data_IF_530651938944
#
_entry.id   IF_530651938944
#
_cell.length_a   1.000
_cell.length_b   1.000
_cell.length_c   1.000
_cell.angle_alpha   90.00
_cell.angle_beta   90.00
_cell.angle_gamma   90.00
#
_symmetry.space_group_name_H-M   'P 1'
#
loop_
_entity.id
_entity.type
_entity.pdbx_description
1 polymer ?
#
# COMPACT_ATOMS: atom_id res chain seq x y z
N UNK A 1 8.09 17.31 26.35
CA UNK A 1 8.47 15.55 26.83
C UNK A 1 7.48 15.05 27.19
N UNK A 2 6.78 15.52 28.15
CA UNK A 2 5.52 15.00 29.29
C UNK A 2 4.29 14.66 28.32
N UNK A 3 4.39 15.66 27.50
CA UNK A 3 2.71 15.71 27.03
C UNK A 3 2.95 14.73 25.47
N UNK A 4 4.29 14.08 25.14
CA UNK A 4 4.08 13.09 23.78
C UNK A 4 4.41 12.04 24.52
N UNK A 5 5.20 12.03 25.66
CA UNK A 5 5.08 10.19 26.10
C UNK A 5 3.58 10.21 26.53
N UNK A 6 2.56 10.72 26.67
CA UNK A 6 1.17 10.88 27.20
C UNK A 6 0.35 10.82 26.15
N UNK A 7 0.62 11.13 24.96
CA UNK A 7 0.10 11.03 23.97
C UNK A 7 0.55 9.36 22.91
N UNK A 8 1.57 9.37 23.01
CA UNK A 8 2.13 7.53 22.51
C UNK A 8 1.49 6.67 23.61
N UNK A 9 1.40 6.84 25.16
CA UNK A 9 0.99 6.05 25.98
C UNK A 9 -0.78 5.44 25.58
N UNK A 10 -1.18 6.87 25.62
CA UNK A 10 -2.98 6.86 25.24
C UNK A 10 -3.21 5.95 23.62
N UNK A 11 -1.65 6.27 22.67
CA UNK A 11 -2.03 5.80 21.40
C UNK A 11 -2.18 4.15 21.62
N UNK A 12 -0.85 3.81 21.93
CA UNK A 12 -0.50 2.36 22.35
C UNK A 12 -1.77 1.46 23.38
N UNK A 13 -2.38 2.71 23.88
CA UNK A 13 -3.89 1.90 24.71
C UNK A 13 -4.77 1.86 23.56
N UNK A 14 -4.87 2.95 22.59
CA UNK A 14 -6.38 2.42 21.70
C UNK A 14 -6.05 1.07 20.37
N UNK A 15 -4.01 1.24 20.16
CA UNK A 15 -3.25 0.38 19.49
C UNK A 15 -4.05 -1.11 20.04
N UNK A 16 -3.64 -1.41 21.38
CA UNK A 16 -3.76 -2.58 22.47
C UNK A 16 -5.30 -3.30 22.18
N UNK A 17 -6.26 -2.20 22.48
CA UNK A 17 -7.63 -2.56 22.51
C UNK A 17 -8.27 -2.47 20.96
N UNK A 18 -8.11 -2.16 20.19
CA UNK A 18 -7.96 -1.78 18.85
C UNK A 18 -7.52 -3.56 18.11
N UNK A 19 -6.59 -3.92 18.76
CA UNK A 19 -6.21 -5.36 18.72
C UNK A 19 -7.09 -6.55 19.23
N UNK A 20 -7.48 -5.97 20.62
CA UNK A 20 -8.27 -7.03 21.02
C UNK A 20 -10.09 -6.88 20.68
N UNK A 21 -10.22 -6.30 20.18
CA UNK A 21 -11.70 -5.88 19.40
C UNK A 21 -11.20 -6.90 17.92
N UNK A 22 -9.66 -6.82 17.54
CA UNK A 22 -9.48 -7.56 16.64
C UNK A 22 -9.44 -8.73 16.53
N UNK A 23 -8.95 -9.52 17.87
CA UNK A 23 -9.12 -10.54 17.72
C UNK A 23 -10.50 -11.22 18.16
N UNK A 24 -11.41 -10.85 18.57
CA UNK A 24 -12.75 -11.34 18.98
C UNK A 24 -14.20 -10.79 18.23
N UNK A 25 -13.13 -10.18 16.69
CA UNK A 25 -14.55 -9.49 15.42
C UNK A 25 -15.37 -8.67 15.74
N UNK A 26 -15.08 -7.70 16.45
CA UNK A 26 -15.71 -6.64 17.43
C UNK A 26 -15.16 -5.37 16.46
N UNK A 27 -14.42 -5.32 15.36
CA UNK A 27 -13.54 -4.01 14.63
C UNK A 27 -14.88 -3.24 14.22
N UNK A 28 -15.57 -3.38 13.68
CA UNK A 28 -17.04 -2.21 13.53
C UNK A 28 -17.52 -2.03 14.96
N UNK A 29 -18.15 -1.95 15.91
CA UNK A 29 -17.98 -1.70 17.13
C UNK A 29 -16.63 -1.03 17.81
N UNK A 30 -15.79 -1.23 17.56
CA UNK A 30 -14.61 -1.06 18.90
C UNK A 30 -14.16 0.23 18.44
N UNK A 31 -14.21 1.02 19.75
CA UNK A 31 -14.02 2.48 20.19
C UNK A 31 -12.93 2.91 20.16
N UNK A 32 -11.92 2.10 20.47
CA UNK A 32 -10.09 2.82 20.18
C UNK A 32 -9.90 3.03 19.18
N UNK A 33 -10.50 1.47 18.01
CA UNK A 33 -10.56 1.78 16.90
C UNK A 33 -11.15 3.35 16.03
N UNK A 34 -11.93 3.36 16.43
CA UNK A 34 -12.69 4.68 15.96
C UNK A 34 -11.50 5.74 16.48
N UNK A 35 -11.57 5.83 17.45
CA UNK A 35 -10.49 6.73 18.22
C UNK A 35 -9.41 7.17 17.37
N UNK A 36 -8.45 5.84 16.86
CA UNK A 36 -7.20 5.92 16.28
C UNK A 36 -7.84 6.28 15.35
N UNK A 37 -9.64 6.11 14.62
CA UNK A 37 -9.41 6.39 13.18
C UNK A 37 -9.54 7.87 12.79
N UNK A 38 -10.61 8.72 13.96
CA UNK A 38 -10.80 10.02 13.94
C UNK A 38 -9.51 11.12 14.59
N UNK A 39 -8.80 10.48 14.99
CA UNK A 39 -7.78 10.89 15.67
C UNK A 39 -6.42 10.95 13.98
N UNK A 40 -6.91 10.14 13.48
CA UNK A 40 -6.12 9.99 11.58
C UNK A 40 -7.50 10.64 10.43
N UNK A 41 -8.35 11.03 11.00
CA UNK A 41 -9.59 10.85 9.83
C UNK A 41 -9.85 12.82 9.90
N UNK A 42 -9.55 13.46 10.59
CA UNK A 42 -10.58 14.60 10.72
C UNK A 42 -10.13 15.62 9.86
N UNK A 43 -10.71 15.84 8.72
CA UNK A 43 -10.31 16.49 7.50
C UNK A 43 -9.02 16.66 7.38
N UNK A 44 -7.91 16.06 7.64
CA UNK A 44 -6.44 16.30 7.15
C UNK A 44 -6.62 14.99 6.08
N UNK A 45 -7.15 13.70 5.63
CA UNK A 45 -7.12 13.07 4.40
C UNK A 45 -7.68 13.92 3.70
N UNK A 46 -8.91 15.09 3.35
CA UNK A 46 -9.13 15.47 2.37
C UNK A 46 -8.13 17.08 2.02
N UNK A 47 -7.75 17.42 3.16
CA UNK A 47 -6.80 19.01 3.30
C UNK A 47 -5.26 18.48 2.59
N UNK A 48 -4.77 17.05 2.83
CA UNK A 48 -3.77 16.39 2.45
C UNK A 48 -3.96 16.23 0.99
N UNK A 49 -5.07 15.61 0.42
CA UNK A 49 -5.51 15.35 -0.88
C UNK A 49 -5.54 16.48 -1.57
N UNK A 50 -5.63 17.92 -0.63
CA UNK A 50 -6.16 19.19 -1.73
C UNK A 50 -4.74 20.10 -1.73
N UNK A 51 -4.07 19.89 -0.27
CA UNK A 51 -2.70 20.52 -0.13
C UNK A 51 -1.68 20.03 -0.16
N UNK A 52 -1.16 18.71 -0.91
CA UNK A 52 -0.28 18.56 -1.61
C UNK A 52 -0.34 18.25 -3.00
N UNK A 53 -1.65 18.47 -3.78
CA UNK A 53 -1.77 18.57 -5.02
C UNK A 53 -2.14 19.82 -5.74
N UNK A 54 -1.59 21.00 -6.05
CA UNK A 54 -1.67 21.89 -6.61
C UNK A 54 -2.79 21.23 -8.06
N UNK A 55 -3.59 22.21 -8.80
CA UNK A 55 -4.85 21.59 -9.70
C UNK A 55 -3.96 21.97 -11.08
N UNK A 56 -2.81 22.23 -10.92
CA UNK A 56 -2.09 22.20 -12.23
C UNK A 56 -0.61 22.11 -11.23
N UNK A 57 0.65 21.35 -11.97
CA UNK A 57 1.53 21.33 -11.63
C UNK A 57 2.68 22.53 -11.06
N UNK A 58 3.25 23.24 -10.27
CA UNK A 58 4.39 24.21 -10.37
C UNK A 58 5.09 24.31 -12.06
N UNK A 59 4.58 25.67 -12.29
CA UNK A 59 6.44 25.90 -13.22
C UNK A 59 7.33 25.92 -12.37
N UNK A 60 8.15 25.09 -12.70
CA UNK A 60 9.65 24.82 -12.23
C UNK A 60 10.37 25.81 -13.74
N UNK A 61 10.66 26.78 -12.94
CA UNK A 61 11.55 27.99 -14.27
C UNK A 61 12.89 27.54 -13.55
N UNK A 62 13.63 26.09 -14.44
CA UNK A 62 15.22 25.57 -14.61
C UNK A 62 15.69 26.76 -15.14
N UNK A 63 16.81 26.71 -14.41
CA UNK A 63 17.91 27.85 -15.25
C UNK A 63 18.61 27.08 -16.47
N UNK A 64 18.17 25.63 -16.47
CA UNK A 64 18.77 24.86 -17.77
C UNK A 64 17.34 24.24 -17.75
N UNK A 65 16.58 25.56 -19.10
CA UNK A 65 16.12 24.52 -19.75
C UNK A 65 16.64 23.79 -20.97
N UNK A 66 16.66 22.33 -21.47
CA UNK A 66 16.70 21.38 -22.44
C UNK A 66 16.33 22.33 -23.90
N UNK A 67 17.92 22.70 -24.87
CA UNK A 67 17.39 23.08 -26.09
C UNK A 67 16.05 22.60 -26.99
N UNK A 68 15.60 23.42 -27.73
CA UNK A 68 14.13 22.76 -28.36
C UNK A 68 14.86 22.03 -29.49
N UNK A 69 14.17 20.65 -29.15
CA UNK A 69 14.46 19.48 -29.88
C UNK A 69 13.89 19.83 -31.14
N UNK A 70 15.23 20.00 -31.96
CA UNK A 70 14.45 19.96 -33.47
C UNK A 70 13.56 19.50 -34.06
N UNK A 71 13.24 20.09 -35.11
CA UNK A 71 11.69 18.93 -36.14
C UNK A 71 12.32 17.79 -36.48
N UNK A 72 11.90 16.22 -36.18
CA UNK A 72 11.88 15.64 -36.64
C UNK A 72 11.85 15.21 -37.95
N UNK A 73 12.86 15.13 -38.54
CA UNK A 73 12.88 14.42 -40.45
C UNK A 73 12.45 13.04 -39.87
N UNK A 74 11.59 12.84 -41.21
CA UNK A 74 10.67 11.61 -41.26
C UNK A 74 11.30 10.59 -41.43
N UNK A 75 11.60 9.89 -40.64
CA UNK A 75 12.23 8.33 -41.02
C UNK A 75 11.57 7.75 -40.92
N UNK A 76 11.40 6.54 -42.04
CA UNK A 76 10.00 5.29 -41.88
C UNK A 76 9.98 4.24 -40.96
N UNK A 77 8.90 3.95 -40.78
CA UNK A 77 7.93 3.05 -39.36
C UNK A 77 8.88 2.11 -39.67
N UNK A 78 9.57 1.02 -38.89
CA UNK A 78 9.36 -0.47 -39.10
C UNK A 78 7.98 -0.84 -39.26
N UNK A 79 7.49 -1.63 -40.02
CA UNK A 79 6.13 -2.15 -39.92
C UNK A 79 5.43 -3.09 -38.64
N UNK A 80 4.42 -2.67 -38.38
CA UNK A 80 3.96 -2.53 -37.30
C UNK A 80 3.43 -4.27 -37.27
N UNK A 81 3.51 -5.20 -36.41
CA UNK A 81 2.96 -6.38 -36.44
C UNK A 81 1.78 -6.55 -36.00
N UNK A 82 1.20 -7.23 -36.62
CA UNK A 82 -0.40 -7.14 -37.19
C UNK A 82 -1.56 -7.62 -35.52
N UNK A 83 -2.44 -6.86 -35.38
CA UNK A 83 -3.30 -6.86 -33.78
C UNK A 83 -3.75 -8.30 -33.93
N UNK A 84 -3.83 -8.57 -32.64
CA UNK A 84 -3.96 -10.10 -32.21
C UNK A 84 -5.38 -10.41 -32.42
N UNK A 85 -5.91 -11.45 -32.78
CA UNK A 85 -7.63 -11.95 -33.28
C UNK A 85 -8.29 -12.69 -32.55
N UNK A 86 -9.06 -12.86 -31.94
CA UNK A 86 -9.67 -13.74 -30.93
C UNK A 86 -10.30 -15.23 -31.99
N UNK A 87 -10.27 -15.01 -33.61
CA UNK A 87 -10.37 -15.72 -34.37
C UNK A 87 -9.45 -16.83 -34.93
N UNK A 88 -8.41 -16.36 -34.93
CA UNK A 88 -6.89 -16.65 -35.17
C UNK A 88 -6.77 -18.31 -35.10
N UNK A 89 -6.94 -19.19 -35.91
CA UNK A 89 -6.86 -21.02 -35.60
C UNK A 89 -5.28 -21.18 -35.37
N UNK A 90 -5.17 -21.91 -34.18
CA UNK A 90 -4.19 -22.63 -33.81
C UNK A 90 -4.25 -23.88 -34.64
N UNK A 91 -2.38 -23.89 -35.48
CA UNK A 91 -1.90 -24.69 -35.73
C UNK A 91 -2.44 -26.60 -34.99
N UNK A 92 -2.69 -27.37 -35.31
CA UNK A 92 -2.78 -28.76 -34.80
C UNK A 92 -2.01 -29.72 -34.24
N UNK A 93 -1.82 -30.03 -33.05
CA UNK A 93 -1.49 -31.05 -32.74
C UNK A 93 -1.94 -32.31 -32.07
N UNK A 94 -1.56 -33.10 -32.51
CA UNK A 94 -2.51 -34.67 -32.47
C UNK A 94 -2.85 -35.09 -30.66
N UNK A 95 -3.78 -36.00 -30.70
CA UNK A 95 -4.56 -36.48 -30.26
C UNK A 95 -3.52 -37.69 -29.14
N UNK A 96 -3.49 -38.31 -28.00
CA UNK A 96 -5.10 -39.40 -27.39
C UNK A 96 -5.21 -39.72 -26.40
N UNK A 97 -5.98 -39.98 -25.36
CA UNK A 97 -6.81 -39.67 -24.48
C UNK A 97 -6.33 -40.77 -22.94
N UNK A 98 -7.41 -40.29 -21.97
CA UNK A 98 -8.30 -40.89 -21.35
C UNK A 98 -8.52 -40.56 -19.95
N UNK A 99 -9.73 -40.26 -19.40
CA UNK A 99 -10.41 -40.43 -18.04
C UNK A 99 -9.61 -40.38 -17.12
N UNK A 100 -10.24 -39.18 -15.95
CA UNK A 100 -11.30 -39.65 -14.71
C UNK A 100 -11.86 -38.12 -14.28
N UNK A 101 -13.55 -38.16 -14.50
CA UNK A 101 -13.95 -36.92 -14.32
C UNK A 101 -14.33 -37.38 -12.51
N UNK A 102 -13.50 -36.70 -11.68
CA UNK A 102 -14.36 -35.79 -10.54
C UNK A 102 -14.36 -34.49 -10.80
N UNK A 103 -15.89 -34.47 -10.18
CA UNK A 103 -16.53 -32.92 -10.39
C UNK A 103 -16.15 -32.64 -9.37
N UNK A 104 -15.59 -31.00 -8.83
CA UNK A 104 -15.36 -30.17 -8.40
C UNK A 104 -16.69 -30.18 -7.58
N UNK A 105 -16.25 -29.99 -6.09
CA UNK A 105 -17.76 -29.10 -5.65
C UNK A 105 -17.95 -28.47 -5.77
N UNK A 106 -19.16 -27.14 -5.99
CA UNK A 106 -19.17 -25.46 -6.24
C UNK A 106 -18.79 -24.93 -4.30
N UNK A 107 -17.80 -23.92 -4.78
CA UNK A 107 -17.09 -23.11 -4.19
C UNK A 107 -17.64 -22.54 -3.09
N UNK A 108 -17.05 -23.23 -1.62
CA UNK A 108 -18.25 -22.58 -0.37
C UNK A 108 -17.67 -21.21 -0.23
N UNK A 109 -19.51 -20.85 -0.19
CA UNK A 109 -19.59 -19.35 0.64
C UNK A 109 -18.47 -19.24 1.63
N UNK A 110 -17.37 -17.88 1.28
CA UNK A 110 -17.02 -17.38 2.54
C UNK A 110 -17.68 -17.21 3.78
N UNK A 111 -17.32 -18.31 4.77
CA UNK A 111 -17.28 -18.16 6.16
C UNK A 111 -16.59 -17.53 6.60
N UNK A 112 -16.32 -16.49 7.30
CA UNK A 112 -15.45 -15.87 7.91
C UNK A 112 -14.91 -16.24 8.87
N UNK A 113 -13.31 -16.70 8.53
CA UNK A 113 -12.09 -16.95 9.33
C UNK A 113 -11.53 -15.35 10.02
N UNK A 114 -12.20 -15.62 11.01
CA UNK A 114 -12.21 -14.55 11.75
C UNK A 114 -10.18 -14.90 12.32
N UNK A 115 -9.64 -14.33 12.43
CA UNK A 115 -7.70 -15.02 12.65
C UNK A 115 -6.85 -14.05 11.82
N UNK A 116 -5.02 -13.82 11.84
CA UNK A 116 -4.55 -12.97 11.35
C UNK A 116 -4.45 -13.67 9.85
N UNK A 117 -3.75 -12.37 8.93
CA UNK A 117 -3.27 -12.84 7.80
C UNK A 117 -2.03 -11.85 8.12
N UNK A 118 -1.31 -12.48 7.69
CA UNK A 118 -0.04 -12.40 7.67
C UNK A 118 0.59 -12.22 6.79
N UNK A 119 1.38 -11.26 6.33
CA UNK A 119 2.37 -10.72 5.53
C UNK A 119 3.80 -10.08 5.32
N UNK A 120 4.02 -10.20 4.78
CA UNK A 120 6.21 -9.71 4.40
C UNK A 120 6.72 -9.94 3.24
N UNK A 121 7.35 -9.42 3.23
CA UNK A 121 8.05 -9.28 1.98
C UNK A 121 7.47 -10.14 0.32
N UNK A 122 7.37 -9.13 -0.54
CA UNK A 122 6.64 -10.42 -1.20
C UNK A 122 7.64 -11.15 -2.51
N UNK A 123 8.57 -10.71 -2.01
CA UNK A 123 9.36 -11.66 -3.74
C UNK A 123 10.11 -13.30 -2.44
N UNK A 124 10.47 -12.78 -1.32
CA UNK A 124 10.68 -14.19 -0.63
C UNK A 124 9.44 -14.57 -0.39
N UNK A 125 8.19 -14.36 0.10
CA UNK A 125 7.15 -15.45 0.72
C UNK A 125 6.50 -15.67 -0.47
N UNK A 126 6.41 -14.96 -1.75
CA UNK A 126 4.93 -15.23 -2.95
C UNK A 126 5.83 -15.55 -4.38
N UNK A 127 6.67 -15.04 -4.34
CA UNK A 127 7.10 -15.09 -5.90
C UNK A 127 6.46 -14.31 -7.15
N UNK A 128 6.22 -13.17 -6.40
CA UNK A 128 5.41 -12.45 -7.23
C UNK A 128 3.99 -12.73 -7.83
N UNK A 129 3.05 -13.67 -7.24
CA UNK A 129 2.13 -13.97 -7.57
C UNK A 129 1.24 -13.44 -6.77
N UNK A 130 -0.15 -13.19 -7.00
CA UNK A 130 -1.26 -12.45 -6.68
C UNK A 130 -1.33 -13.12 -4.89
N UNK A 131 -1.05 -12.94 -4.10
CA UNK A 131 -0.66 -13.32 -2.24
C UNK A 131 -0.90 -12.65 -1.57
N UNK A 132 -0.55 -12.84 -0.38
CA UNK A 132 -0.99 -11.83 0.76
C UNK A 132 0.53 -11.00 0.56
N UNK A 133 1.67 -11.21 -0.23
CA UNK A 133 2.61 -10.37 -0.55
C UNK A 133 1.99 -9.05 -1.19
N UNK A 134 1.23 -9.04 -2.12
CA UNK A 134 0.74 -8.29 -3.04
C UNK A 134 0.31 -6.84 -1.20
N UNK A 135 -0.15 -6.96 -0.52
CA UNK A 135 -0.35 -6.10 0.31
C UNK A 135 0.85 -5.23 0.84
N UNK A 136 2.10 -5.84 0.52
CA UNK A 136 3.65 -4.73 1.14
C UNK A 136 3.22 -3.66 0.19
N UNK A 137 4.18 -2.88 0.31
CA UNK A 137 4.09 -1.61 -0.24
C UNK A 137 4.92 -1.31 -1.00
N UNK A 138 6.17 -2.17 -0.85
CA UNK A 138 6.95 -2.33 -2.41
C UNK A 138 6.60 -3.48 -3.40
N UNK A 139 5.22 -3.78 -3.58
CA UNK A 139 4.74 -4.53 -4.66
C UNK A 139 4.56 -3.47 -5.74
N UNK A 140 5.03 -4.21 -7.58
CA UNK A 140 5.11 -3.43 -7.90
C UNK A 140 4.00 -3.43 -8.08
N UNK A 141 2.90 -2.38 -8.09
CA UNK A 141 1.86 -1.94 -8.67
C UNK A 141 1.66 -0.33 -8.96
N UNK A 142 2.25 0.36 -9.94
CA UNK A 142 2.11 1.72 -10.04
C UNK A 142 1.00 2.63 -9.63
N UNK A 143 1.02 3.87 -9.18
CA UNK A 143 -0.59 4.34 -8.50
C UNK A 143 -0.58 5.55 -9.13
N UNK A 144 -1.59 6.17 -9.51
CA UNK A 144 -1.40 7.73 -9.57
C UNK A 144 -2.13 8.43 -8.29
N UNK A 145 -1.58 9.36 -8.39
CA UNK A 145 -2.49 10.19 -6.86
C UNK A 145 -2.01 11.70 -7.05
N UNK A 146 -2.75 12.41 -7.50
CA UNK A 146 -3.24 14.19 -7.70
C UNK A 146 -2.02 14.02 -8.82
N UNK A 147 -2.45 13.57 -10.16
CA UNK A 147 -1.77 13.49 -11.42
C UNK A 147 -0.52 12.78 -11.54
N UNK A 148 -0.14 12.81 -10.35
CA UNK A 148 1.89 12.23 -10.34
C UNK A 148 1.46 10.62 -10.54
N UNK A 149 2.63 9.92 -11.23
CA UNK A 149 2.73 8.60 -10.97
C UNK A 149 3.65 8.26 -10.26
N UNK A 150 3.46 7.32 -9.22
CA UNK A 150 4.48 6.60 -8.56
C UNK A 150 4.35 5.08 -8.93
N UNK A 151 5.68 4.60 -8.78
CA UNK A 151 6.01 3.42 -9.19
C UNK A 151 5.67 2.06 -8.00
N UNK A 152 5.66 2.82 -6.64
CA UNK A 152 4.79 1.71 -5.53
C UNK A 152 4.00 2.70 -4.51
N UNK A 153 3.79 2.04 -3.68
CA UNK A 153 3.00 2.92 -2.60
C UNK A 153 4.04 3.63 -1.71
N UNK A 154 5.24 2.71 -1.48
CA UNK A 154 6.42 3.21 -1.02
C UNK A 154 7.10 4.42 -1.66
N UNK A 155 6.82 4.70 -2.85
CA UNK A 155 7.36 6.20 -3.53
C UNK A 155 6.13 7.00 -2.56
N UNK A 156 4.78 6.83 -3.07
CA UNK A 156 4.42 7.86 -2.94
C UNK A 156 4.57 8.01 -1.36
N UNK A 157 4.74 7.16 -0.07
CA UNK A 157 4.78 7.52 1.33
C UNK A 157 5.81 8.23 1.21
N UNK A 158 7.11 8.41 1.00
CA UNK A 158 8.32 8.85 1.09
C UNK A 158 8.81 10.16 0.80
N UNK A 159 7.74 10.43 -0.97
CA UNK A 159 7.51 11.43 -1.66
C UNK A 159 6.43 12.49 -1.02
N UNK A 160 5.71 11.87 -0.18
CA UNK A 160 4.50 12.65 0.21
C UNK A 160 5.38 13.00 1.67
N UNK A 161 6.25 12.10 2.75
CA UNK A 161 7.40 12.49 3.71
C UNK A 161 8.05 13.56 3.50
N UNK A 162 9.01 14.12 2.06
CA UNK A 162 9.48 15.09 2.01
C UNK A 162 8.96 15.74 1.10
N UNK A 163 7.61 15.93 0.90
CA UNK A 163 7.10 17.01 1.05
C UNK A 163 6.41 17.78 2.09
N UNK A 164 5.78 16.90 3.25
CA UNK A 164 5.67 17.24 4.50
C UNK A 164 6.74 18.07 4.88
N UNK A 165 7.89 17.76 5.21
CA UNK A 165 8.96 18.93 5.19
C UNK A 165 9.41 19.34 4.31
N UNK A 166 9.41 19.92 3.06
CA UNK A 166 9.35 20.80 2.34
C UNK A 166 11.04 20.71 1.45
N UNK A 167 11.23 19.42 1.36
CA UNK A 167 12.58 18.83 0.87
C UNK A 167 12.24 18.25 -0.55
N UNK A 168 11.90 19.08 -1.51
CA UNK A 168 11.29 19.16 -2.95
C UNK A 168 12.74 18.50 -3.87
N UNK A 169 13.67 18.71 -3.29
CA UNK A 169 15.01 17.56 -4.29
C UNK A 169 14.67 16.40 -3.49
N UNK A 170 14.61 16.23 -2.49
CA UNK A 170 14.17 14.23 -1.77
C UNK A 170 13.19 13.68 -2.53
N UNK A 171 11.63 14.85 -2.91
CA UNK A 171 10.44 14.43 -3.53
C UNK A 171 10.78 13.97 -4.82
N UNK A 172 11.84 14.99 -6.07
CA UNK A 172 12.20 14.76 -7.17
C UNK A 172 12.58 13.75 -7.18
N UNK A 173 13.71 13.34 -6.49
CA UNK A 173 14.44 12.09 -6.47
C UNK A 173 13.78 10.88 -6.54
N UNK A 174 13.05 11.00 -5.80
CA UNK A 174 12.40 10.01 -5.22
C UNK A 174 11.21 9.50 -6.84
N UNK A 175 10.23 10.24 -7.10
CA UNK A 175 10.04 10.32 -8.33
C UNK A 175 10.26 9.71 -9.81
N UNK A 176 11.79 10.27 -9.66
CA UNK A 176 12.64 9.65 -11.07
C UNK A 176 12.92 8.42 -10.82
N UNK A 177 12.56 7.32 -9.42
CA UNK A 177 13.40 6.25 -9.77
C UNK A 177 11.99 5.71 -9.29
N UNK A 178 12.72 4.24 -10.03
CA UNK A 178 11.58 2.91 -9.92
C UNK A 178 11.63 2.11 -8.96
N UNK A 179 12.65 2.33 -8.03
CA UNK A 179 13.43 1.07 -7.52
C UNK A 179 12.71 1.55 -5.70
N UNK A 180 12.01 0.94 -5.33
CA UNK A 180 10.96 0.89 -3.70
C UNK A 180 12.66 1.26 -2.69
N UNK A 181 13.55 0.70 -2.80
CA UNK A 181 14.46 0.80 -2.19
C UNK A 181 15.36 1.95 -2.06
N UNK A 182 15.38 2.59 -3.07
CA UNK A 182 16.14 4.04 -3.13
C UNK A 182 14.98 4.55 -3.12
N UNK A 183 13.95 4.48 -3.18
CA UNK A 183 12.66 5.44 -2.31
C UNK A 183 13.14 5.48 -0.96
N UNK A 184 12.70 4.69 -0.25
CA UNK A 184 13.12 4.75 0.88
C UNK A 184 14.40 4.68 1.62
N UNK A 185 15.27 4.61 0.55
CA UNK A 185 16.76 4.88 1.42
C UNK A 185 16.79 6.62 1.23
N UNK A 186 16.10 7.17 0.09
CA UNK A 186 16.05 8.83 0.37
C UNK A 186 15.27 9.80 1.22
N UNK A 187 13.71 8.40 1.92
CA UNK A 187 12.78 9.24 2.28
C UNK A 187 13.79 9.03 3.75
N UNK A 188 14.77 8.28 4.21
CA UNK A 188 15.42 8.65 5.49
C UNK A 188 16.33 9.60 5.59
N UNK A 189 16.74 10.40 4.56
CA UNK A 189 17.62 11.56 4.64
C UNK A 189 16.88 12.78 3.94
N UNK A 190 15.29 12.59 4.37
CA UNK A 190 14.77 14.23 4.11
C UNK A 190 15.10 15.13 5.06
N UNK A 191 15.58 16.38 4.65
CA UNK A 191 16.10 17.38 5.77
C UNK A 191 14.89 17.84 6.32
N UNK A 192 15.18 18.65 7.42
CA UNK A 192 14.41 19.24 8.40
C UNK A 192 13.16 18.38 9.46
N UNK A 193 13.37 17.04 8.78
CA UNK A 193 12.64 15.82 9.38
C UNK A 193 12.05 15.94 10.62
N UNK A 194 11.05 16.50 11.06
CA UNK A 194 10.21 16.36 13.06
C UNK A 194 9.74 14.91 12.79
N UNK A 195 9.67 14.23 13.80
CA UNK A 195 9.37 12.81 14.13
C UNK A 195 7.92 13.23 14.38
N UNK A 196 7.63 13.89 15.74
CA UNK A 196 6.25 14.06 16.08
C UNK A 196 5.38 14.74 14.58
N UNK A 197 6.07 15.44 14.07
CA UNK A 197 4.75 15.35 13.04
C UNK A 197 4.97 14.60 12.22
N UNK A 198 5.97 13.99 11.30
CA UNK A 198 5.66 12.68 11.04
C UNK A 198 4.60 11.89 11.38
N UNK A 199 4.95 11.40 12.79
CA UNK A 199 3.72 10.24 13.26
C UNK A 199 2.40 10.66 13.23
N UNK A 200 2.29 12.58 13.39
CA UNK A 200 0.67 12.63 13.07
C UNK A 200 -0.08 12.35 11.76
N UNK A 201 0.82 12.37 10.56
CA UNK A 201 0.86 12.55 9.01
C UNK A 201 0.85 11.14 8.19
N UNK A 202 1.85 10.31 9.07
CA UNK A 202 1.77 8.92 8.23
C UNK A 202 1.34 7.98 8.10
N UNK A 203 0.23 7.77 9.06
CA UNK A 203 -1.16 6.65 8.82
C UNK A 203 -1.87 7.42 7.74
N UNK A 204 -2.32 8.52 7.57
CA UNK A 204 -3.10 8.98 6.64
C UNK A 204 -2.66 8.95 5.22
N UNK A 205 -1.47 9.20 4.81
CA UNK A 205 -0.40 9.23 4.00
C UNK A 205 -0.52 7.91 3.80
N UNK A 206 -0.34 6.72 4.31
CA UNK A 206 -0.08 5.39 3.95
C UNK A 206 -1.66 4.90 3.71
N UNK A 207 -2.73 5.43 4.54
CA UNK A 207 -3.89 5.29 3.92
C UNK A 207 -4.10 5.31 2.59
N UNK A 208 -4.06 6.34 2.41
CA UNK A 208 -4.32 6.65 0.91
C UNK A 208 -3.49 6.36 -0.08
N UNK A 209 -2.20 5.76 0.09
CA UNK A 209 -1.34 5.27 -0.89
C UNK A 209 -1.62 3.89 -1.03
N UNK A 210 -2.71 3.09 -0.50
CA UNK A 210 -3.28 2.26 -0.25
C UNK A 210 -4.49 1.85 -0.95
N UNK A 211 -5.61 2.76 -0.79
CA UNK A 211 -6.47 3.22 -1.30
C UNK A 211 -6.61 3.39 -3.03
N UNK A 212 -5.52 3.90 -3.19
CA UNK A 212 -5.20 4.03 -4.25
C UNK A 212 -4.61 3.20 -5.28
N UNK A 213 -3.75 2.29 -4.38
CA UNK A 213 -3.27 1.07 -5.01
C UNK A 213 -4.44 -0.43 -4.87
N UNK A 214 -4.97 -0.31 -4.51
CA UNK A 214 -6.00 -1.13 -4.48
C UNK A 214 -7.65 -0.48 -5.03
N UNK A 215 -7.79 0.57 -5.09
CA UNK A 215 -9.02 1.33 -6.07
C UNK A 215 -8.27 1.19 -7.83
N UNK A 216 -7.20 1.04 -7.89
CA UNK A 216 -6.46 1.39 -9.09
C UNK A 216 -6.40 0.10 -10.21
N UNK A 217 -6.43 -0.61 -9.66
CA UNK A 217 -6.22 -2.78 -9.99
C UNK A 217 -7.34 -3.28 -9.34
N UNK A 218 -8.45 -4.04 -10.88
CA UNK A 218 -9.31 -4.73 -10.06
C UNK A 218 -8.99 -5.91 -9.32
N UNK A 219 -7.95 -6.56 -9.83
CA UNK A 219 -7.23 -7.74 -9.14
C UNK A 219 -7.11 -7.70 -7.77
N UNK A 220 -6.09 -6.34 -7.72
CA UNK A 220 -5.83 -6.29 -5.70
C UNK A 220 -7.03 -5.93 -4.97
N UNK A 221 -7.91 -4.86 -5.73
CA UNK A 221 -9.11 -4.61 -5.05
C UNK A 221 -9.74 -5.96 -4.42
N UNK A 222 -10.30 -6.86 -5.35
CA UNK A 222 -10.49 -8.06 -5.21
C UNK A 222 -10.05 -8.40 -4.04
N UNK A 223 -8.61 -8.98 -4.29
CA UNK A 223 -7.73 -9.60 -3.29
C UNK A 223 -7.42 -8.66 -1.49
N UNK A 224 -8.03 -7.52 -1.61
CA UNK A 224 -7.76 -6.65 -0.18
C UNK A 224 -9.55 -7.22 0.14
N UNK A 225 -10.43 -6.80 -0.76
CA UNK A 225 -11.17 -7.17 -0.19
C UNK A 225 -11.66 -8.36 0.25
N UNK A 226 -11.47 -9.52 -0.46
CA UNK A 226 -11.38 -11.13 -0.18
C UNK A 226 -10.34 -11.40 1.35
N UNK A 227 -9.73 -10.29 1.53
CA UNK A 227 -9.57 -10.49 3.00
C UNK A 227 -10.70 -10.42 3.98
N UNK A 228 -12.02 -9.97 3.56
CA UNK A 228 -13.20 -10.06 4.72
C UNK A 228 -12.62 -9.70 6.08
N UNK A 229 -13.13 -10.35 7.43
CA UNK A 229 -12.76 -9.43 8.75
C UNK A 229 -11.52 -10.15 9.30
N UNK A 230 -10.99 -10.30 8.69
CA UNK A 230 -9.44 -10.93 9.19
C UNK A 230 -8.48 -9.65 9.21
N UNK A 231 -7.73 -9.37 10.45
CA UNK A 231 -6.90 -8.74 10.93
C UNK A 231 -5.32 -8.83 9.73
N UNK A 232 -5.18 -7.65 9.29
CA UNK A 232 -3.66 -7.99 8.12
C UNK A 232 -2.96 -7.47 9.14
N UNK A 233 -1.68 -8.25 9.29
CA UNK A 233 -0.74 -8.35 9.69
C UNK A 233 0.91 -8.04 9.49
N UNK A 234 1.43 -7.04 9.37
CA UNK A 234 2.61 -7.16 8.61
C UNK A 234 3.91 -7.59 9.52
N UNK A 235 4.39 -8.44 8.83
CA UNK A 235 5.47 -10.31 9.85
C UNK A 235 6.04 -9.41 9.41
N UNK A 236 6.88 -8.54 9.77
CA UNK A 236 8.44 -7.97 9.52
C UNK A 236 9.56 -8.00 11.16
N UNK A 237 10.11 -9.15 11.02
CA UNK A 237 10.92 -8.65 12.10
C UNK A 237 11.84 -7.44 12.23
N UNK A 238 12.22 -6.65 11.10
CA UNK A 238 12.85 -5.55 11.25
C UNK A 238 12.25 -4.41 11.10
N UNK A 239 10.90 -4.38 11.24
CA UNK A 239 10.12 -3.41 11.42
C UNK A 239 9.20 -3.24 12.73
N UNK A 240 9.39 -2.02 13.20
CA UNK A 240 8.18 -1.90 14.84
C UNK A 240 7.52 -0.57 14.45
N UNK A 241 7.19 -0.09 13.56
CA UNK A 241 6.65 0.75 13.15
C UNK A 241 5.10 0.07 12.25
N UNK A 242 5.55 -0.27 10.93
CA UNK A 242 4.84 -0.07 10.22
C UNK A 242 4.38 -1.70 10.08
N UNK A 243 5.24 -3.03 10.73
CA UNK A 243 4.97 -4.15 11.37
C UNK A 243 4.68 -4.64 12.64
N UNK A 244 4.94 -5.85 12.91
CA UNK A 244 4.75 -6.38 14.22
C UNK A 244 6.31 -6.82 14.85
N UNK A 245 7.07 -6.19 14.33
CA UNK A 245 8.55 -6.51 14.98
C UNK A 245 8.78 -8.07 15.12
N UNK A 246 7.99 -9.17 14.61
CA UNK A 246 8.20 -10.46 14.66
C UNK A 246 8.09 -11.12 13.24
N UNK A 247 8.98 -12.08 12.98
CA UNK A 247 8.63 -12.90 11.93
C UNK A 247 7.12 -13.72 11.75
N UNK A 248 6.15 -14.35 10.87
CA UNK A 248 5.28 -14.64 10.83
C UNK A 248 5.25 -16.29 11.46
N UNK A 249 6.17 -16.94 11.33
CA UNK A 249 6.43 -18.12 11.83
C UNK A 249 6.72 -17.87 13.40
N UNK A 250 6.89 -16.49 13.99
CA UNK A 250 7.26 -16.34 15.73
C UNK A 250 6.05 -16.92 16.21
N UNK A 251 6.12 -17.75 17.32
CA UNK A 251 5.13 -18.61 18.32
C UNK A 251 4.71 -16.89 18.67
N UNK A 252 5.38 -16.03 19.03
CA UNK A 252 5.21 -14.82 19.45
C UNK A 252 3.91 -14.06 18.71
N UNK A 253 4.13 -14.07 17.55
CA UNK A 253 3.48 -13.37 16.32
C UNK A 253 1.85 -13.59 16.45
N UNK A 254 1.60 -14.52 16.97
CA UNK A 254 0.24 -15.15 17.05
C UNK A 254 -0.43 -14.64 18.46
N UNK A 255 0.04 -13.64 18.97
CA UNK A 255 -0.49 -12.98 20.02
C UNK A 255 -0.27 -11.67 20.17
N UNK A 256 -1.45 -10.55 19.81
CA UNK A 256 -1.10 -9.38 19.57
C UNK A 256 -0.64 -8.83 20.57
N UNK A 257 -0.32 -8.83 22.43
CA UNK A 257 0.13 -8.62 23.48
C UNK A 257 1.62 -8.82 23.16
N UNK A 258 2.08 -9.49 22.42
CA UNK A 258 3.90 -10.11 22.40
C UNK A 258 4.26 -9.37 21.26
N UNK A 259 3.65 -8.61 20.27
CA UNK A 259 3.98 -8.18 19.38
C UNK A 259 4.73 -7.11 20.28
N UNK A 260 5.83 -6.66 19.16
CA UNK A 260 6.98 -5.80 19.50
C UNK A 260 6.99 -4.38 18.31
N UNK A 261 5.85 -4.62 17.70
CA UNK A 261 5.77 -3.14 16.61
C UNK A 261 4.53 -2.96 16.65
N UNK A 262 3.69 -2.11 16.07
CA UNK A 262 2.60 -1.33 15.92
C UNK A 262 1.81 -1.88 15.61
N UNK A 263 2.16 -2.69 13.84
CA UNK A 263 1.40 -3.17 12.77
C UNK A 263 0.65 -1.90 11.91
N UNK A 264 1.41 -0.96 11.86
CA UNK A 264 0.39 0.83 11.14
C UNK A 264 -0.09 -0.19 9.88
N UNK A 265 0.64 -0.67 9.39
CA UNK A 265 0.42 -1.15 7.73
C UNK A 265 -0.77 -1.91 7.65
N UNK A 266 -0.73 -2.96 8.36
CA UNK A 266 -1.65 -3.83 8.77
C UNK A 266 -3.46 -3.07 8.76
N UNK A 267 -3.44 -2.11 9.62
CA UNK A 267 -4.03 -0.77 9.90
C UNK A 267 -4.93 -0.20 8.84
N UNK A 268 -3.61 0.69 8.28
CA UNK A 268 -3.71 1.31 7.02
C UNK A 268 -4.46 0.43 5.81
N UNK A 269 -4.25 -0.66 5.86
CA UNK A 269 -4.84 -1.61 4.54
C UNK A 269 -6.61 -1.85 5.19
N UNK A 270 -6.84 -2.05 6.64
CA UNK A 270 -7.71 -2.22 6.78
C UNK A 270 -8.79 -1.59 6.39
N UNK A 271 -8.20 -0.08 6.94
CA UNK A 271 -9.10 1.21 6.67
C UNK A 271 -9.23 1.57 5.00
N UNK A 272 -8.38 1.47 3.97
CA UNK A 272 -8.64 1.11 2.54
C UNK A 272 -9.78 0.55 2.19
N UNK A 273 -9.59 -1.00 2.72
CA UNK A 273 -10.78 -2.13 2.73
C UNK A 273 -12.12 -1.41 3.02
N UNK A 274 -12.22 -0.65 4.26
CA UNK A 274 -13.32 -0.06 4.55
C UNK A 274 -13.62 1.23 3.85
N UNK A 275 -12.83 1.57 3.32
CA UNK A 275 -13.22 2.85 2.32
C UNK A 275 -13.89 2.45 0.70
N UNK A 276 -13.15 1.32 0.33
CA UNK A 276 -13.37 0.37 -0.94
C UNK A 276 -14.76 -0.09 -1.07
N UNK A 277 -14.92 -0.75 0.51
CA UNK A 277 -16.10 -1.66 0.88
C UNK A 277 -17.64 -0.15 0.46
N UNK A 278 -17.37 1.02 1.52
CA UNK A 278 -18.14 1.77 1.58
C UNK A 278 -18.23 2.85 -0.09
N UNK A 279 -17.52 3.12 -0.83
CA UNK A 279 -17.49 3.55 -1.86
C UNK A 279 -17.99 2.64 -3.85
N UNK A 280 -19.11 1.57 -2.70
CA UNK A 280 -19.69 0.71 -3.77
C UNK A 280 -21.12 1.04 -4.50
#
# INVERSE_FOLDING_TARGET
>A
MRANAIAAFTESLHVADALSCATRGLLDSCESLRVLQQRYDDGQLDALIDGFTPDEPPEIDLPFAPHPVPPAEEAEEPARPAPWSPFQRRPEAESVPSAVVRRSAPAPAATGDEGFLFFWDHVKTHGGRLAPGCLDQWWPAPIRVGGRRFATAEHYMMWSKAMLFEDELAAAAILADDDPARARAIGRTVTDFDLSVWERHRFPIVVRGSIAKFSQRGELRNFLLSTGDRVLVEASPDDSVWGIGLAADDPLAADPRTWQGQNLLGFALMTARRHLLASR
#
